data_IF_331429664557
#
_entry.id   IF_331429664557
#
_cell.length_a   1.000
_cell.length_b   1.000
_cell.length_c   1.000
_cell.angle_alpha   90.00
_cell.angle_beta   90.00
_cell.angle_gamma   90.00
#
_symmetry.space_group_name_H-M   'P 1'
#
loop_
_entity.id
_entity.type
_entity.pdbx_description
1 polymer ?
#
# COMPACT_ATOMS: atom_id res chain seq x y z
N UNK A 1 -35.73 -39.78 36.63
CA UNK A 1 -34.48 -40.40 36.82
C UNK A 1 -34.22 -40.97 35.37
N UNK A 2 -33.22 -41.17 35.08
CA UNK A 2 -32.50 -41.75 33.69
C UNK A 2 -32.36 -41.36 32.40
N UNK A 3 -31.49 -39.90 32.25
CA UNK A 3 -31.23 -40.14 31.24
C UNK A 3 -30.14 -41.51 30.14
N UNK A 4 -30.00 -41.29 28.83
CA UNK A 4 -29.17 -42.75 28.30
C UNK A 4 -29.27 -41.78 27.20
N UNK A 5 -27.73 -41.62 27.36
CA UNK A 5 -26.78 -40.51 25.76
C UNK A 5 -26.50 -41.76 25.10
N UNK A 6 -26.46 -41.56 23.29
CA UNK A 6 -25.52 -41.88 22.45
C UNK A 6 -25.55 -40.75 21.42
N UNK A 7 -24.55 -40.19 21.03
CA UNK A 7 -23.30 -39.92 20.62
C UNK A 7 -23.27 -40.16 19.15
N UNK A 8 -23.02 -39.53 17.99
CA UNK A 8 -21.83 -38.33 17.73
C UNK A 8 -22.12 -38.51 16.33
N UNK A 9 -21.29 -36.99 15.91
CA UNK A 9 -21.02 -37.13 14.64
C UNK A 9 -20.33 -35.78 14.17
N UNK A 10 -19.17 -35.18 14.50
CA UNK A 10 -18.16 -33.45 14.14
C UNK A 10 -17.40 -34.86 12.82
N UNK A 11 -17.79 -34.11 11.67
CA UNK A 11 -16.99 -35.00 10.56
C UNK A 11 -15.76 -33.50 10.63
N UNK A 12 -14.78 -33.76 10.97
CA UNK A 12 -13.49 -32.65 11.03
C UNK A 12 -12.70 -32.48 9.36
N UNK A 13 -12.34 -31.63 9.35
CA UNK A 13 -11.98 -31.36 7.86
C UNK A 13 -10.74 -31.19 7.54
N UNK A 14 -9.88 -32.19 7.63
CA UNK A 14 -8.34 -32.38 7.90
C UNK A 14 -7.94 -31.21 7.10
N UNK A 15 -6.57 -30.13 7.27
CA UNK A 15 -5.91 -29.55 6.55
C UNK A 15 -5.00 -30.66 5.50
N UNK A 16 -4.47 -30.80 4.42
CA UNK A 16 -3.79 -31.59 3.47
C UNK A 16 -2.86 -30.93 3.53
N UNK A 17 -1.53 -31.17 4.22
CA UNK A 17 -0.26 -30.90 4.34
C UNK A 17 0.39 -32.17 3.34
N UNK A 18 1.17 -31.50 2.14
CA UNK A 18 1.81 -32.26 1.86
C UNK A 18 3.54 -31.70 1.35
N UNK A 19 4.27 -32.23 2.21
CA UNK A 19 5.71 -32.13 2.28
C UNK A 19 6.19 -33.10 1.33
N UNK A 20 6.90 -32.87 0.56
CA UNK A 20 8.05 -33.27 -0.63
C UNK A 20 8.86 -35.20 -0.81
N UNK A 21 8.86 -35.23 -1.99
CA UNK A 21 9.75 -36.31 -2.26
C UNK A 21 10.54 -35.82 -3.46
N UNK A 22 11.92 -35.91 -3.23
CA UNK A 22 12.64 -35.13 -3.91
C UNK A 22 13.08 -36.44 -5.27
N UNK A 23 13.31 -36.42 -6.89
CA UNK A 23 14.63 -36.40 -7.60
C UNK A 23 14.28 -35.42 -8.71
N UNK A 24 15.73 -35.16 -9.07
CA UNK A 24 16.06 -34.08 -10.26
C UNK A 24 17.17 -35.11 -10.29
N UNK A 25 17.64 -35.63 -12.20
CA UNK A 25 16.96 -34.42 -13.56
C UNK A 25 17.09 -35.05 -14.67
N UNK A 26 16.64 -34.30 -15.88
CA UNK A 26 16.87 -34.41 -16.87
C UNK A 26 16.78 -32.59 -17.32
N UNK A 27 17.95 -32.38 -17.92
CA UNK A 27 18.27 -30.85 -18.20
C UNK A 27 17.65 -30.82 -19.60
N UNK A 28 16.74 -29.72 -19.61
CA UNK A 28 16.19 -29.13 -21.14
C UNK A 28 15.74 -27.29 -20.58
N UNK A 29 16.36 -26.63 -22.00
CA UNK A 29 16.78 -25.23 -21.72
C UNK A 29 15.29 -24.86 -21.82
N UNK A 30 14.29 -24.79 -20.46
CA UNK A 30 12.91 -24.13 -20.71
C UNK A 30 13.21 -22.56 -20.22
N UNK A 31 12.69 -21.79 -21.16
CA UNK A 31 12.72 -20.44 -21.03
C UNK A 31 12.24 -20.27 -19.42
N UNK A 32 13.16 -18.71 -19.59
CA UNK A 32 12.82 -17.88 -17.91
C UNK A 32 11.40 -17.95 -17.68
N UNK A 33 10.91 -18.40 -16.70
CA UNK A 33 9.53 -18.06 -16.40
C UNK A 33 9.44 -16.46 -16.16
N UNK A 34 8.16 -15.83 -16.01
CA UNK A 34 7.88 -14.54 -16.15
C UNK A 34 7.71 -14.47 -14.77
N UNK A 35 8.80 -13.68 -14.33
CA UNK A 35 8.92 -12.94 -12.93
C UNK A 35 7.12 -12.71 -12.40
N UNK A 36 6.54 -12.42 -11.44
CA UNK A 36 5.16 -11.97 -10.60
C UNK A 36 5.53 -10.53 -11.41
N UNK A 37 4.28 -10.02 -12.17
CA UNK A 37 4.35 -8.84 -12.29
C UNK A 37 3.87 -7.98 -11.54
N UNK A 38 4.55 -6.98 -10.97
CA UNK A 38 4.24 -6.05 -9.74
C UNK A 38 2.75 -5.46 -10.27
N UNK A 39 2.29 -4.78 -9.61
CA UNK A 39 0.40 -4.72 -9.87
C UNK A 39 0.98 -3.41 -10.92
N UNK A 40 -0.01 -3.46 -11.82
CA UNK A 40 0.42 -3.09 -13.01
C UNK A 40 -0.43 -1.52 -12.43
N UNK A 41 -0.53 -0.33 -11.82
CA UNK A 41 -1.11 0.87 -11.63
C UNK A 41 -1.33 1.31 -13.11
N UNK A 42 -3.02 1.08 -13.05
CA UNK A 42 -3.98 1.55 -14.10
C UNK A 42 -3.82 3.38 -13.66
N UNK A 43 -3.26 3.67 -14.43
CA UNK A 43 -3.43 5.32 -14.56
C UNK A 43 -4.46 6.04 -15.11
N UNK A 44 -5.36 5.94 -14.48
CA UNK A 44 -6.53 7.02 -14.85
C UNK A 44 -6.10 8.24 -14.87
N UNK A 45 -6.35 8.75 -15.99
CA UNK A 45 -6.08 9.90 -16.32
C UNK A 45 -6.77 10.87 -14.66
N UNK A 46 -6.13 12.06 -14.45
CA UNK A 46 -6.64 12.72 -13.30
C UNK A 46 -7.69 13.51 -13.42
N UNK A 47 -8.99 13.27 -12.71
CA UNK A 47 -10.07 13.63 -12.53
C UNK A 47 -9.99 15.67 -11.78
N UNK A 48 -9.44 16.48 -12.47
CA UNK A 48 -9.69 17.64 -12.23
C UNK A 48 -9.92 18.19 -10.94
N UNK A 49 -9.38 17.73 -9.81
CA UNK A 49 -10.45 18.47 -8.42
C UNK A 49 -11.30 20.22 -8.85
N UNK A 50 -12.68 19.93 -7.87
CA UNK A 50 -13.14 21.21 -8.13
C UNK A 50 -12.75 21.95 -7.14
N UNK A 51 -12.46 23.62 -6.95
CA UNK A 51 -12.02 24.04 -6.05
C UNK A 51 -12.06 24.55 -5.03
N UNK A 52 -13.41 23.93 -4.69
CA UNK A 52 -13.59 23.48 -3.04
C UNK A 52 -12.92 22.46 -2.64
N UNK A 53 -13.10 21.58 -3.40
CA UNK A 53 -11.85 20.32 -2.87
C UNK A 53 -10.58 20.29 -2.94
N UNK A 54 -9.79 21.63 -3.60
CA UNK A 54 -8.33 22.12 -3.66
C UNK A 54 -7.99 22.81 -2.60
N UNK A 55 -8.77 23.42 -2.32
CA UNK A 55 -9.01 24.15 -1.02
C UNK A 55 -8.56 23.46 0.71
N UNK A 56 -9.90 22.71 0.56
CA UNK A 56 -9.69 21.13 1.85
C UNK A 56 -8.41 20.38 1.59
N UNK A 57 -8.27 20.29 0.60
CA UNK A 57 -6.51 19.82 0.64
C UNK A 57 -5.83 20.04 0.85
N UNK A 58 -5.94 21.49 0.51
CA UNK A 58 -4.54 22.72 1.15
C UNK A 58 -4.51 22.31 2.39
N UNK A 59 -5.73 22.73 2.98
CA UNK A 59 -5.76 22.64 4.63
C UNK A 59 -5.35 21.44 5.19
N UNK A 60 -5.70 20.51 4.60
CA UNK A 60 -4.76 19.06 4.91
C UNK A 60 -3.84 18.64 4.76
N UNK A 61 -2.81 19.13 3.65
CA UNK A 61 -1.76 19.46 3.94
C UNK A 61 -1.07 19.78 4.21
N UNK A 62 -1.38 21.22 4.70
CA UNK A 62 -0.10 22.19 5.86
C UNK A 62 -0.58 21.36 6.92
N UNK A 63 -1.92 20.85 7.72
CA UNK A 63 -1.70 20.07 8.58
C UNK A 63 -1.40 18.89 9.14
N UNK A 64 -1.07 17.59 8.12
CA UNK A 64 -0.10 16.83 7.57
C UNK A 64 1.57 17.46 7.56
N UNK A 65 2.01 18.67 6.93
CA UNK A 65 3.09 19.05 7.25
C UNK A 65 3.89 19.71 8.13
N UNK A 66 2.80 20.34 9.07
CA UNK A 66 2.68 20.54 10.62
C UNK A 66 3.39 19.36 11.30
N UNK A 67 2.94 18.59 11.70
CA UNK A 67 3.20 16.91 12.37
C UNK A 67 4.39 16.81 11.77
N UNK A 68 4.61 16.52 10.50
CA UNK A 68 6.15 16.26 10.60
C UNK A 68 7.63 17.37 11.04
N UNK A 69 7.54 18.24 11.88
CA UNK A 69 7.51 19.01 12.53
C UNK A 69 8.08 18.47 13.80
N UNK A 70 6.83 18.10 14.54
CA UNK A 70 7.28 17.50 15.64
C UNK A 70 7.66 16.09 15.80
N UNK A 71 7.90 15.13 14.72
CA UNK A 71 8.36 13.86 14.60
C UNK A 71 9.83 14.21 14.05
N UNK A 72 10.23 13.53 15.38
CA UNK A 72 12.26 13.20 15.21
C UNK A 72 12.40 11.76 14.46
N UNK A 73 11.88 11.35 13.62
CA UNK A 73 12.27 10.58 12.97
C UNK A 73 11.57 10.67 11.35
N UNK A 74 10.97 11.86 11.10
CA UNK A 74 10.86 12.19 9.92
C UNK A 74 11.94 13.07 9.16
N UNK A 75 12.13 12.50 8.38
CA UNK A 75 13.54 13.09 7.37
C UNK A 75 12.77 13.86 5.97
N UNK A 76 13.00 14.82 5.94
CA UNK A 76 12.28 15.60 4.82
C UNK A 76 12.76 15.25 3.35
N UNK A 77 12.18 14.80 2.48
CA UNK A 77 12.18 13.94 1.00
C UNK A 77 13.15 15.43 0.32
N UNK A 78 13.82 14.95 -0.52
CA UNK A 78 14.34 15.73 -1.47
C UNK A 78 13.68 16.62 -2.64
N UNK A 79 12.43 17.21 -2.93
CA UNK A 79 11.54 17.40 -3.48
C UNK A 79 11.77 18.96 -4.08
N UNK A 80 13.11 19.27 -4.53
CA UNK A 80 13.82 20.53 -4.86
C UNK A 80 13.44 20.95 -6.44
N UNK A 81 12.83 19.84 -7.17
CA UNK A 81 12.99 20.45 -8.50
C UNK A 81 10.95 20.68 -8.49
N UNK A 82 10.92 21.64 -9.21
CA UNK A 82 8.96 21.74 -9.24
C UNK A 82 8.31 20.99 -10.04
N UNK A 83 8.77 19.61 -10.41
CA UNK A 83 8.49 18.54 -10.96
C UNK A 83 8.25 17.44 -10.15
N UNK A 84 9.17 17.41 -9.13
CA UNK A 84 9.40 16.82 -7.88
C UNK A 84 7.96 16.88 -6.85
N UNK A 85 7.99 18.27 -7.17
CA UNK A 85 7.01 18.78 -5.96
C UNK A 85 5.68 18.85 -6.29
N UNK A 86 5.43 18.97 -7.73
CA UNK A 86 3.75 18.63 -8.36
C UNK A 86 3.53 16.88 -8.49
N UNK A 87 4.95 16.39 -9.06
CA UNK A 87 4.45 14.80 -8.40
C UNK A 87 4.11 14.24 -7.43
N UNK A 88 4.66 14.90 -6.01
CA UNK A 88 4.27 14.46 -5.17
C UNK A 88 3.04 15.23 -4.41
N UNK A 89 2.98 16.40 -4.65
CA UNK A 89 1.16 16.99 -4.38
C UNK A 89 0.36 16.36 -5.33
N UNK A 90 0.56 15.81 -6.33
CA UNK A 90 -0.58 14.83 -7.35
C UNK A 90 -0.46 13.46 -6.49
N UNK A 91 0.61 12.65 -6.29
CA UNK A 91 0.17 11.84 -5.28
C UNK A 91 -0.91 11.58 -3.86
N UNK A 92 0.19 12.41 -3.14
CA UNK A 92 -0.89 13.02 -2.04
C UNK A 92 -2.60 13.32 -2.37
N UNK A 93 -2.55 14.35 -3.25
CA UNK A 93 -3.92 14.69 -3.67
C UNK A 93 -4.82 13.33 -3.77
N UNK A 94 -4.40 12.11 -4.97
CA UNK A 94 -5.11 11.08 -5.35
C UNK A 94 -5.19 10.27 -4.00
N UNK A 95 -4.13 10.48 -3.09
CA UNK A 95 -4.47 9.38 -1.40
C UNK A 95 -5.42 9.73 -0.94
N UNK A 96 -5.26 11.69 -1.05
CA UNK A 96 -6.31 11.74 0.04
C UNK A 96 -8.01 12.27 -0.80
N UNK A 97 -8.19 12.12 -1.99
CA UNK A 97 -9.58 12.11 -2.46
C UNK A 97 -10.07 10.54 -2.40
N UNK A 98 -8.88 9.78 -2.54
CA UNK A 98 -9.18 8.42 -2.20
C UNK A 98 -9.18 7.44 -3.58
N UNK A 99 -8.61 7.80 -4.23
CA UNK A 99 -8.46 7.76 -5.85
C UNK A 99 -6.93 6.70 -6.19
N UNK A 100 -6.53 5.99 -4.96
CA UNK A 100 -5.07 5.60 -4.87
C UNK A 100 -5.07 5.13 -3.59
N UNK A 101 -4.90 3.59 -3.07
CA UNK A 101 -5.06 3.19 -1.43
C UNK A 101 -3.60 3.74 -0.77
N UNK A 102 -3.73 3.75 0.60
CA UNK A 102 -1.98 3.99 1.61
C UNK A 102 -1.21 2.85 0.67
N UNK A 103 -1.75 1.80 0.37
CA UNK A 103 -0.31 0.90 -0.17
C UNK A 103 0.24 1.56 -1.42
N UNK A 104 -1.06 2.10 -2.16
CA UNK A 104 -0.03 2.16 -3.37
C UNK A 104 0.33 3.55 -3.24
N UNK A 105 -0.20 4.36 -2.52
CA UNK A 105 0.79 5.61 -2.36
C UNK A 105 2.04 5.27 -1.66
N UNK A 106 2.72 4.30 -0.64
CA UNK A 106 3.63 3.83 -0.32
C UNK A 106 4.30 3.62 -1.15
N UNK A 107 3.89 2.39 -2.01
CA UNK A 107 4.89 1.53 -3.22
C UNK A 107 4.85 2.19 -4.45
N UNK A 108 4.08 3.58 -4.93
CA UNK A 108 4.67 5.06 -5.86
C UNK A 108 5.62 5.46 -5.04
N UNK A 109 5.80 5.88 -4.17
CA UNK A 109 6.53 6.98 -3.26
C UNK A 109 8.03 5.85 -2.81
N UNK A 110 7.84 4.83 -2.38
CA UNK A 110 9.24 4.55 -2.10
C UNK A 110 9.87 3.67 -3.71
N UNK A 111 9.00 3.54 -4.60
CA UNK A 111 9.84 3.06 -6.34
C UNK A 111 10.58 4.55 -6.71
N UNK A 112 10.28 5.63 -6.31
CA UNK A 112 10.80 6.97 -6.58
C UNK A 112 12.18 7.39 -5.65
N UNK A 113 11.79 6.78 -4.23
CA UNK A 113 12.37 7.63 -3.25
C UNK A 113 12.45 6.17 -2.27
N UNK A 114 13.58 5.30 -2.31
CA UNK A 114 13.83 3.88 -1.62
C UNK A 114 13.70 3.88 -0.27
N UNK A 115 14.64 4.65 0.48
CA UNK A 115 14.96 5.05 1.49
C UNK A 115 13.89 6.01 2.72
N UNK A 116 12.60 6.18 1.85
CA UNK A 116 11.58 7.01 2.74
C UNK A 116 10.30 6.43 2.84
N UNK A 117 10.44 5.69 3.14
CA UNK A 117 9.05 4.59 2.91
C UNK A 117 7.99 4.89 5.20
N UNK A 118 9.18 5.34 5.35
CA UNK A 118 8.49 6.10 6.93
C UNK A 118 8.03 7.37 6.71
N UNK A 119 8.62 8.29 5.32
CA UNK A 119 7.75 9.70 5.39
C UNK A 119 6.53 9.15 4.69
N UNK A 120 6.66 8.56 3.71
CA UNK A 120 5.29 8.30 3.10
C UNK A 120 3.85 7.50 3.85
N UNK A 121 4.27 6.27 5.01
CA UNK A 121 3.94 5.87 5.56
C UNK A 121 3.25 7.09 7.11
N UNK A 122 3.95 8.17 6.97
CA UNK A 122 3.51 9.07 7.51
C UNK A 122 2.36 9.62 7.58
N UNK A 123 3.10 10.14 5.95
CA UNK A 123 2.16 11.02 5.31
C UNK A 123 0.61 10.48 5.36
N UNK A 124 0.57 9.23 4.71
CA UNK A 124 -0.44 8.87 4.70
C UNK A 124 -1.53 7.88 6.05
N UNK A 125 -0.61 7.95 6.88
CA UNK A 125 -1.40 7.90 8.38
C UNK A 125 -1.99 9.63 8.74
N UNK A 126 -1.11 10.52 8.12
CA UNK A 126 -1.42 11.93 8.40
C UNK A 126 -2.64 12.56 7.52
N UNK A 127 -3.24 11.55 6.78
CA UNK A 127 -4.21 12.08 5.93
C UNK A 127 -5.69 11.43 6.48
N UNK A 128 -5.13 9.99 6.79
CA UNK A 128 -6.70 9.06 7.67
C UNK A 128 -7.11 9.60 8.78
N UNK A 129 -6.12 10.26 9.31
CA UNK A 129 -6.86 10.55 10.34
C UNK A 129 -7.55 12.08 10.51
N UNK A 130 -7.72 12.42 9.05
CA UNK A 130 -8.27 13.50 8.66
C UNK A 130 -9.82 13.45 8.07
N UNK A 131 -9.80 12.04 7.77
CA UNK A 131 -11.15 11.83 6.78
C UNK A 131 -12.19 11.72 7.88
#
# INVERSE_FOLDING_TARGET
MKLRLLAAGIAALALSGCTNNSMVPSFSPSAPAPAPKAPVVQRTDYAHASPEKQDRFHEDMIAVAKSTKSDPNYHRMALDTPERKAWFKDLMYKLWDGQISKQQFIAEGVSKYPNHQYEFEFVANGFEQRK
#
